data_IF_289635928285
#
_entry.id   IF_289635928285
#
_cell.length_a   1.000
_cell.length_b   1.000
_cell.length_c   1.000
_cell.angle_alpha   90.00
_cell.angle_beta   90.00
_cell.angle_gamma   90.00
#
_symmetry.space_group_name_H-M   'P 1'
#
loop_
_entity.id
_entity.type
_entity.pdbx_description
1 polymer ?
#
# COMPACT_ATOMS: atom_id res chain seq x y z
N UNK A 1 -12.14 -10.87 43.12
CA UNK A 1 -11.70 -10.40 42.11
C UNK A 1 -13.04 -10.03 40.82
N UNK A 2 -13.13 -8.67 40.94
CA UNK A 2 -14.51 -8.03 40.30
C UNK A 2 -14.86 -8.66 39.00
N UNK A 3 -15.83 -9.05 38.76
CA UNK A 3 -16.60 -9.32 37.46
C UNK A 3 -16.54 -8.50 36.42
N UNK A 4 -16.26 -7.03 37.05
CA UNK A 4 -15.91 -6.06 35.57
C UNK A 4 -14.77 -6.22 35.37
N UNK A 5 -13.74 -6.54 36.18
CA UNK A 5 -12.44 -6.31 35.45
C UNK A 5 -12.07 -7.38 34.53
N UNK A 6 -12.23 -8.79 34.59
CA UNK A 6 -12.40 -9.99 33.51
C UNK A 6 -12.75 -9.76 32.65
N UNK A 7 -14.02 -9.01 32.27
CA UNK A 7 -14.79 -8.44 31.61
C UNK A 7 -13.85 -7.26 30.55
N UNK A 8 -13.27 -6.69 31.41
CA UNK A 8 -12.57 -5.67 30.65
C UNK A 8 -10.82 -6.33 30.19
N UNK A 9 -10.54 -6.99 30.95
CA UNK A 9 -9.12 -7.89 30.51
C UNK A 9 -9.06 -8.31 29.24
N UNK A 10 -10.25 -9.33 28.81
CA UNK A 10 -10.63 -10.10 27.73
C UNK A 10 -10.10 -9.74 26.71
N UNK A 11 -10.58 -9.00 26.34
CA UNK A 11 -10.32 -8.08 24.91
C UNK A 11 -9.23 -7.02 25.11
N UNK A 12 -7.96 -7.24 26.01
CA UNK A 12 -6.77 -6.73 26.10
C UNK A 12 -5.89 -7.55 25.92
N UNK A 13 -6.32 -8.50 26.53
CA UNK A 13 -5.10 -9.85 26.36
C UNK A 13 -5.58 -10.70 25.47
N UNK A 14 -6.97 -10.37 24.12
CA UNK A 14 -6.72 -10.78 22.61
C UNK A 14 -6.21 -10.17 21.77
N UNK A 15 -6.03 -8.73 22.09
CA UNK A 15 -5.47 -7.77 21.31
C UNK A 15 -3.73 -8.13 21.64
N UNK A 16 -3.63 -8.80 22.61
CA UNK A 16 -2.10 -8.71 22.92
C UNK A 16 -1.86 -10.28 22.58
N UNK A 17 -2.95 -11.44 22.30
CA UNK A 17 -2.41 -12.84 22.12
C UNK A 17 -2.59 -12.77 20.33
N UNK A 18 -2.87 -11.77 19.70
CA UNK A 18 -3.08 -11.53 18.63
C UNK A 18 -1.95 -10.87 17.75
N UNK A 19 -1.51 -9.91 18.16
CA UNK A 19 -0.41 -9.33 18.32
C UNK A 19 0.91 -9.30 17.23
N UNK A 20 1.25 -11.04 17.87
CA UNK A 20 2.30 -11.67 17.50
C UNK A 20 2.55 -12.26 16.13
N UNK A 21 1.12 -12.13 15.63
CA UNK A 21 0.74 -13.37 14.27
C UNK A 21 0.44 -12.49 13.26
N UNK A 22 0.82 -11.15 13.24
CA UNK A 22 0.18 -10.70 11.95
C UNK A 22 1.91 -10.64 10.82
N UNK A 23 2.01 -11.43 10.61
CA UNK A 23 3.21 -11.53 9.57
C UNK A 23 1.81 -11.43 8.39
N UNK A 24 1.45 -10.53 7.90
CA UNK A 24 0.89 -10.36 6.77
C UNK A 24 1.67 -10.17 5.77
N UNK A 25 2.11 -11.02 5.24
CA UNK A 25 2.98 -10.81 3.98
C UNK A 25 2.09 -10.32 2.69
N UNK A 26 1.49 -9.00 2.64
CA UNK A 26 0.54 -8.79 1.72
C UNK A 26 1.74 -7.47 1.28
N UNK A 27 2.76 -7.58 0.56
CA UNK A 27 3.17 -6.34 0.10
C UNK A 27 2.71 -5.68 -1.37
N UNK A 28 1.62 -5.38 -0.56
CA UNK A 28 0.54 -4.69 -2.12
C UNK A 28 2.08 -3.37 -2.29
N UNK A 29 2.78 -3.46 -3.13
CA UNK A 29 2.91 -2.15 -3.83
C UNK A 29 1.88 -1.00 -4.32
N UNK A 30 1.43 -1.01 -3.19
CA UNK A 30 0.42 0.33 -3.42
C UNK A 30 1.21 1.78 -3.73
N UNK A 31 2.53 2.14 -2.93
CA UNK A 31 3.06 2.87 -3.21
C UNK A 31 3.32 3.61 -4.47
N UNK A 32 3.57 2.88 -5.62
CA UNK A 32 3.77 3.08 -6.77
C UNK A 32 2.81 3.77 -7.91
N UNK A 33 1.50 3.84 -6.56
CA UNK A 33 0.31 4.38 -7.58
C UNK A 33 0.33 5.85 -7.34
N UNK A 34 0.86 6.74 -6.17
CA UNK A 34 1.17 8.21 -6.77
C UNK A 34 2.49 7.96 -5.66
N UNK A 35 3.19 9.05 -6.31
CA UNK A 35 4.32 9.71 -5.69
C UNK A 35 3.89 10.58 -4.06
N UNK A 36 3.12 11.70 -4.20
CA UNK A 36 2.72 11.72 -3.12
C UNK A 36 2.29 11.07 -1.96
N UNK A 37 1.27 9.82 -2.36
CA UNK A 37 0.78 8.69 -1.25
C UNK A 37 2.13 8.24 -0.71
N UNK A 38 3.67 7.94 -1.75
CA UNK A 38 4.22 7.25 -1.17
C UNK A 38 5.10 8.05 -0.44
N UNK A 39 5.42 9.60 -0.55
CA UNK A 39 5.92 10.43 0.58
C UNK A 39 5.57 10.84 1.81
N UNK A 40 4.16 10.26 1.70
CA UNK A 40 3.55 10.11 3.23
C UNK A 40 3.30 8.77 3.40
N UNK A 41 4.36 7.94 3.32
CA UNK A 41 4.29 6.33 3.53
C UNK A 41 1.99 5.79 3.40
N UNK A 42 1.82 6.50 2.42
CA UNK A 42 -0.09 5.85 2.14
C UNK A 42 -1.02 6.79 2.89
N UNK A 43 -0.91 7.80 3.89
CA UNK A 43 -1.30 8.24 5.22
C UNK A 43 -2.03 9.04 4.37
N UNK A 44 -3.63 9.10 4.98
CA UNK A 44 -4.80 9.55 4.04
C UNK A 44 -4.72 9.44 2.73
N UNK A 45 -4.20 8.61 2.30
CA UNK A 45 -4.41 8.29 0.81
C UNK A 45 -6.14 8.11 0.22
N UNK A 46 -6.64 7.44 1.42
CA UNK A 46 -8.24 6.67 0.98
C UNK A 46 -9.18 8.44 1.73
N UNK A 47 -8.83 9.28 2.45
CA UNK A 47 -9.19 10.27 2.98
C UNK A 47 -9.15 11.91 1.92
N UNK A 48 -7.99 12.07 1.92
CA UNK A 48 -7.31 13.55 1.63
C UNK A 48 -7.63 13.59 -0.25
N UNK A 49 -8.04 14.31 -0.68
CA UNK A 49 -8.08 14.40 -2.41
C UNK A 49 -6.90 15.54 -2.74
N UNK A 50 -6.14 15.26 -3.03
CA UNK A 50 -5.04 16.11 -3.04
C UNK A 50 -5.20 16.58 -4.72
N UNK A 51 -4.95 15.49 -5.62
CA UNK A 51 -5.13 15.09 -6.93
C UNK A 51 -5.77 14.11 -7.66
N UNK A 52 -5.75 13.89 -9.16
CA UNK A 52 -6.55 12.81 -9.56
C UNK A 52 -5.90 11.51 -9.62
N UNK A 53 -4.85 11.48 -8.38
CA UNK A 53 -4.29 10.07 -7.94
C UNK A 53 -5.52 9.14 -6.88
N UNK A 54 -6.26 9.93 -6.05
CA UNK A 54 -7.38 9.92 -5.70
C UNK A 54 -8.30 8.50 -6.08
N UNK A 55 -8.34 8.98 -6.93
CA UNK A 55 -9.44 7.68 -7.83
C UNK A 55 -8.87 6.30 -7.90
N UNK A 56 -7.43 5.68 -7.65
CA UNK A 56 -7.13 4.87 -7.23
C UNK A 56 -7.49 4.62 -5.53
N UNK A 57 -7.42 5.32 -5.14
CA UNK A 57 -8.10 4.93 -3.41
C UNK A 57 -8.89 4.61 -2.84
N UNK A 58 -9.98 6.22 -3.14
CA UNK A 58 -11.37 6.57 -3.07
C UNK A 58 -11.69 7.38 -4.42
N UNK A 59 -12.43 6.83 -5.45
CA UNK A 59 -13.11 7.45 -6.09
C UNK A 59 -14.04 8.52 -5.75
N UNK A 60 -14.70 8.78 -4.98
CA UNK A 60 -15.15 9.30 -4.51
C UNK A 60 -14.77 10.85 -3.67
N UNK A 61 -13.37 10.79 -3.56
CA UNK A 61 -12.69 11.97 -3.83
C UNK A 61 -12.49 12.87 -4.55
N UNK A 62 -12.72 12.22 -6.50
CA UNK A 62 -13.31 13.27 -7.49
C UNK A 62 -14.09 14.17 -7.44
N UNK A 63 -14.92 14.28 -5.90
CA UNK A 63 -15.96 15.35 -5.88
C UNK A 63 -15.26 16.93 -5.07
N UNK A 64 -14.08 16.17 -4.80
CA UNK A 64 -12.92 17.29 -3.96
C UNK A 64 -12.23 18.57 -4.63
N UNK A 65 -12.03 16.96 -6.01
CA UNK A 65 -10.92 17.75 -7.24
C UNK A 65 -11.54 19.07 -7.89
N UNK A 66 -12.77 19.57 -7.97
CA UNK A 66 -13.72 20.59 -8.68
C UNK A 66 -14.27 20.13 -10.06
N UNK A 67 -13.61 20.71 -11.20
CA UNK A 67 -14.45 20.63 -12.49
C UNK A 67 -13.41 19.89 -13.24
N UNK A 68 -12.28 19.89 -12.45
CA UNK A 68 -10.99 18.63 -13.49
C UNK A 68 -9.67 18.80 -12.95
N UNK A 69 -9.18 17.69 -12.85
CA UNK A 69 -7.93 17.39 -12.36
C UNK A 69 -6.94 16.49 -13.31
N UNK A 70 -5.81 16.59 -13.53
CA UNK A 70 -4.89 15.63 -14.11
C UNK A 70 -3.76 15.82 -13.04
N UNK A 71 -3.07 14.53 -12.79
CA UNK A 71 -1.78 13.76 -12.30
C UNK A 71 -1.60 12.77 -13.00
N UNK A 72 0.33 13.07 -12.88
CA UNK A 72 1.17 12.13 -13.59
C UNK A 72 2.48 11.96 -12.27
N UNK A 73 2.81 11.06 -12.75
CA UNK A 73 3.89 10.52 -11.91
C UNK A 73 4.78 9.39 -11.91
N UNK A 74 6.16 9.39 -11.91
CA UNK A 74 6.48 8.49 -12.15
C UNK A 74 7.23 7.51 -10.74
N UNK A 75 7.67 6.64 -10.31
CA UNK A 75 8.02 5.78 -9.48
C UNK A 75 9.32 4.54 -9.63
N UNK A 76 10.40 5.10 -9.44
CA UNK A 76 11.53 4.31 -9.37
C UNK A 76 11.47 3.02 -8.58
N UNK A 77 11.44 1.99 -8.29
CA UNK A 77 11.38 0.60 -7.94
C UNK A 77 12.60 -0.01 -7.64
N UNK A 78 13.31 -0.37 -6.55
CA UNK A 78 14.33 -0.92 -6.60
C UNK A 78 13.93 -2.35 -5.67
N UNK A 79 13.72 -3.90 -6.22
CA UNK A 79 13.78 -4.81 -5.64
C UNK A 79 15.43 -5.47 -5.41
N UNK A 80 14.96 -6.10 -4.01
CA UNK A 80 16.08 -6.97 -3.65
C UNK A 80 15.65 -8.29 -3.12
N UNK A 81 15.33 -9.41 -3.84
CA UNK A 81 15.67 -10.77 -3.22
C UNK A 81 16.64 -11.60 -3.55
N UNK A 82 17.37 -11.63 -2.13
CA UNK A 82 18.59 -12.82 -1.93
C UNK A 82 17.92 -13.93 -1.26
N UNK A 83 18.64 -14.72 -1.53
CA UNK A 83 18.34 -16.27 -1.21
C UNK A 83 19.17 -16.92 -0.20
N UNK A 84 18.96 -17.02 0.92
CA UNK A 84 20.09 -17.79 1.92
C UNK A 84 19.83 -19.12 1.63
N UNK A 85 21.21 -19.96 1.47
CA UNK A 85 20.96 -21.50 1.22
C UNK A 85 21.13 -21.88 2.58
N UNK A 86 20.54 -21.85 3.75
CA UNK A 86 20.73 -22.80 4.64
C UNK A 86 20.06 -24.23 4.96
N UNK A 87 21.35 -24.80 4.31
CA UNK A 87 21.69 -26.31 4.29
C UNK A 87 20.56 -26.80 3.32
N UNK A 88 20.74 -26.43 1.61
CA UNK A 88 19.59 -27.37 0.84
C UNK A 88 20.65 -28.10 0.16
N UNK A 89 19.81 -29.44 0.85
CA UNK A 89 20.24 -31.05 0.11
C UNK A 89 20.09 -31.23 -1.72
N UNK A 90 19.88 -30.21 -2.37
CA UNK A 90 19.92 -30.69 -3.85
C UNK A 90 21.26 -30.19 -4.40
N UNK A 91 21.86 -31.63 -5.07
CA UNK A 91 23.14 -31.59 -5.62
C UNK A 91 23.06 -30.65 -6.73
N UNK A 92 24.32 -29.75 -6.31
CA UNK A 92 24.56 -28.76 -7.12
C UNK A 92 24.48 -27.18 -6.81
N UNK A 93 23.26 -26.91 -6.02
CA UNK A 93 22.94 -25.76 -5.76
C UNK A 93 23.50 -25.59 -4.05
N UNK A 94 25.11 -25.31 -4.11
CA UNK A 94 25.73 -24.93 -2.85
C UNK A 94 25.80 -23.33 -2.62
N UNK A 95 25.22 -22.51 -3.36
CA UNK A 95 25.32 -21.07 -3.04
C UNK A 95 24.34 -20.27 -2.93
N UNK A 96 24.09 -19.08 -2.46
CA UNK A 96 22.73 -18.23 -1.74
C UNK A 96 22.76 -17.55 -3.42
N UNK A 97 22.97 -17.77 -4.16
CA UNK A 97 22.83 -16.98 -5.69
C UNK A 97 22.87 -16.16 -5.90
N UNK A 98 23.29 -15.06 -5.00
CA UNK A 98 23.06 -13.36 -5.66
C UNK A 98 22.01 -12.74 -5.31
N UNK A 99 22.44 -11.58 -5.85
CA UNK A 99 20.58 -10.63 -5.40
C UNK A 99 20.05 -10.79 -7.01
N UNK A 100 18.92 -11.56 -7.27
CA UNK A 100 18.06 -11.05 -8.08
C UNK A 100 17.46 -10.05 -8.65
N UNK A 101 16.94 -8.80 -7.85
CA UNK A 101 16.86 -7.93 -8.04
C UNK A 101 17.13 -6.87 -8.71
N UNK A 102 16.56 -5.93 -9.40
CA UNK A 102 16.63 -4.86 -10.43
C UNK A 102 15.97 -3.81 -10.21
N UNK A 103 16.09 -2.43 -10.52
CA UNK A 103 15.14 -1.23 -11.10
C UNK A 103 14.26 -1.46 -11.75
N UNK A 104 13.34 -0.82 -11.35
CA UNK A 104 12.23 -1.02 -12.18
C UNK A 104 11.61 0.51 -11.96
N UNK A 105 11.17 1.17 -13.42
CA UNK A 105 10.42 2.49 -13.14
C UNK A 105 9.07 2.41 -13.53
N UNK A 106 7.77 2.79 -12.74
CA UNK A 106 6.23 2.74 -12.63
C UNK A 106 5.86 3.99 -13.24
N UNK A 107 5.49 4.34 -14.33
CA UNK A 107 4.98 5.43 -14.44
C UNK A 107 3.08 5.16 -14.11
N UNK A 108 2.67 6.54 -13.71
CA UNK A 108 1.08 6.58 -13.42
C UNK A 108 0.32 8.02 -13.91
N UNK A 109 -0.55 7.89 -14.47
CA UNK A 109 -1.60 9.04 -14.86
C UNK A 109 -2.62 8.73 -14.28
N UNK A 110 -3.38 9.70 -13.60
CA UNK A 110 -5.22 9.88 -13.44
C UNK A 110 -5.66 10.87 -14.22
N UNK A 111 -7.02 11.09 -14.60
CA UNK A 111 -7.57 12.15 -14.68
C UNK A 111 -8.89 12.15 -14.27
N UNK A 112 -9.87 13.23 -13.64
CA UNK A 112 -10.70 13.58 -13.06
C UNK A 112 -11.43 14.48 -13.92
N UNK A 113 -12.91 14.52 -14.39
CA UNK A 113 -13.53 15.65 -15.37
C UNK A 113 -15.02 15.10 -14.27
N UNK A 114 -15.45 16.50 -13.80
CA UNK A 114 -17.15 16.85 -13.68
C UNK A 114 -17.79 16.28 -14.58
N UNK A 115 -18.86 15.60 -15.32
CA UNK A 115 -19.67 16.45 -16.51
C UNK A 115 -20.66 16.73 -16.45
N UNK A 116 -21.45 16.23 -14.97
CA UNK A 116 -22.33 17.22 -14.75
C UNK A 116 -22.68 17.74 -13.11
N UNK A 117 -23.39 18.18 -12.82
CA UNK A 117 -23.74 18.68 -11.33
C UNK A 117 -23.49 17.19 -10.58
N UNK A 118 -22.87 16.85 -9.79
CA UNK A 118 -23.02 15.06 -9.22
C UNK A 118 -22.65 14.45 -9.75
N UNK A 119 -22.09 14.28 -11.14
CA UNK A 119 -21.52 13.41 -12.02
C UNK A 119 -20.55 13.74 -12.06
N UNK A 120 -19.21 12.52 -12.13
CA UNK A 120 -17.93 12.50 -12.35
C UNK A 120 -17.51 11.41 -13.25
N UNK A 121 -16.58 12.04 -13.99
CA UNK A 121 -15.58 10.66 -14.54
C UNK A 121 -14.05 10.49 -14.27
N UNK A 122 -13.57 9.16 -14.04
CA UNK A 122 -12.30 9.33 -13.44
C UNK A 122 -11.51 8.01 -14.55
N UNK A 123 -9.80 8.20 -14.33
CA UNK A 123 -9.79 7.41 -15.37
C UNK A 123 -7.94 7.27 -15.05
#
# INVERSE_FOLDING_TARGET
>A
MNKNMTLRLIPALLAVAFSGAASASGFQLLGEQSASSLGNAGAGSAAVAENAGTIFYNPAGMTELGRGSVSAGLVAVKTSFEFNNDGSITPGLTGDGGNGGNWGVVPNAYGSWQLAKDWYIGL
#
